data_IF_773830185118
#
_entry.id   IF_773830185118
#
_cell.length_a   1.000
_cell.length_b   1.000
_cell.length_c   1.000
_cell.angle_alpha   90.00
_cell.angle_beta   90.00
_cell.angle_gamma   90.00
#
_symmetry.space_group_name_H-M   'P 1'
#
loop_
_entity.id
_entity.type
_entity.pdbx_description
1 polymer ?
#
# COMPACT_ATOMS: atom_id res chain seq x y z
N UNK A 1 20.97 -16.06 23.74
CA UNK A 1 21.36 -16.49 22.25
C UNK A 1 22.22 -15.36 21.08
N UNK A 2 23.87 -15.93 21.23
CA UNK A 2 24.28 -14.57 20.54
C UNK A 2 23.69 -14.35 19.00
N UNK A 3 23.10 -13.05 19.02
CA UNK A 3 22.93 -12.52 17.40
C UNK A 3 24.37 -11.87 17.26
N UNK A 4 24.78 -12.97 16.26
CA UNK A 4 25.59 -12.30 14.97
C UNK A 4 25.21 -11.04 14.33
N UNK A 5 25.55 -10.06 14.59
CA UNK A 5 25.50 -8.61 13.90
C UNK A 5 25.55 -8.82 12.32
N UNK A 6 24.53 -8.23 11.80
CA UNK A 6 24.21 -8.14 10.84
C UNK A 6 25.17 -6.73 10.63
N UNK A 7 26.46 -6.20 10.35
CA UNK A 7 27.77 -5.24 10.30
C UNK A 7 27.23 -4.84 8.91
N UNK A 8 26.69 -5.73 7.64
CA UNK A 8 26.50 -4.78 6.33
C UNK A 8 25.10 -3.81 6.25
N UNK A 9 24.32 -3.85 7.12
CA UNK A 9 23.13 -3.09 7.10
C UNK A 9 23.25 -1.89 8.25
N UNK A 10 24.25 -1.77 9.23
CA UNK A 10 24.66 -1.23 10.32
C UNK A 10 25.21 0.19 10.14
N UNK A 11 26.49 0.04 9.07
CA UNK A 11 27.75 0.63 9.06
C UNK A 11 27.59 1.65 7.92
N UNK A 12 26.77 1.67 7.01
CA UNK A 12 26.71 2.12 5.87
C UNK A 12 25.97 3.29 5.73
N UNK A 13 26.03 4.13 4.93
CA UNK A 13 25.31 5.66 4.85
C UNK A 13 24.05 5.74 5.38
N UNK A 14 23.16 4.87 5.68
CA UNK A 14 21.72 4.84 6.06
C UNK A 14 22.07 4.58 7.38
N UNK A 15 22.98 4.65 8.29
CA UNK A 15 23.18 3.92 9.25
C UNK A 15 22.66 5.31 10.66
N UNK A 16 22.58 6.44 10.10
CA UNK A 16 22.35 7.52 11.03
C UNK A 16 20.53 7.86 10.61
N UNK A 17 20.18 8.09 9.23
CA UNK A 17 18.66 7.64 9.13
C UNK A 17 18.57 6.52 9.98
N UNK A 18 18.35 5.48 9.70
CA UNK A 18 17.83 4.51 10.72
C UNK A 18 17.71 4.35 12.55
N UNK A 19 18.92 4.94 12.88
CA UNK A 19 18.86 5.48 13.90
C UNK A 19 17.78 6.39 14.40
N UNK A 20 17.67 7.42 13.53
CA UNK A 20 16.85 8.54 13.61
C UNK A 20 15.64 7.81 13.19
N UNK A 21 15.24 7.24 12.76
CA UNK A 21 13.77 6.52 12.15
C UNK A 21 13.52 5.98 13.15
N UNK A 22 13.94 4.88 13.80
CA UNK A 22 14.05 3.80 15.04
C UNK A 22 13.36 4.33 15.94
N UNK A 23 14.04 5.83 16.66
CA UNK A 23 14.22 6.15 17.65
C UNK A 23 12.67 7.58 17.68
N UNK A 24 12.89 8.41 17.02
CA UNK A 24 12.28 9.42 16.91
C UNK A 24 10.70 9.46 15.72
N UNK A 25 10.51 8.64 14.75
CA UNK A 25 9.47 8.37 15.05
C UNK A 25 7.99 7.27 15.70
N UNK A 26 7.20 8.12 15.74
CA UNK A 26 6.02 7.43 16.53
C UNK A 26 5.20 6.34 15.78
N UNK A 27 4.20 5.78 16.62
CA UNK A 27 3.31 5.16 16.20
C UNK A 27 1.86 5.80 14.91
N UNK A 28 1.70 5.32 13.69
CA UNK A 28 1.02 5.94 13.01
C UNK A 28 -0.25 6.45 14.19
N UNK A 29 -1.21 5.60 14.90
CA UNK A 29 -2.16 6.38 16.32
C UNK A 29 -1.36 7.62 17.07
N UNK A 30 -0.23 7.40 17.20
CA UNK A 30 0.16 8.72 18.28
C UNK A 30 0.26 9.68 17.14
N UNK A 31 0.78 9.75 15.79
CA UNK A 31 0.26 10.88 14.78
C UNK A 31 -0.81 10.93 14.36
N UNK A 32 -1.51 9.94 13.94
CA UNK A 32 -3.17 10.60 14.09
C UNK A 32 -3.64 11.48 14.86
N UNK A 33 -3.31 11.01 16.53
CA UNK A 33 -3.81 11.72 17.84
C UNK A 33 -2.95 13.45 17.53
N UNK A 34 -1.75 13.28 17.24
CA UNK A 34 -0.98 15.04 17.31
C UNK A 34 -1.25 15.32 16.03
N UNK A 35 -1.72 14.79 15.26
CA UNK A 35 -2.34 15.69 13.81
C UNK A 35 -2.94 16.33 14.13
N UNK A 36 -4.24 15.76 14.85
CA UNK A 36 -5.61 16.21 14.97
C UNK A 36 -5.40 17.26 16.06
N UNK A 37 -4.30 17.60 17.22
CA UNK A 37 -3.99 18.64 17.91
C UNK A 37 -3.05 19.99 16.98
N UNK A 38 -2.19 19.56 16.34
CA UNK A 38 -1.67 20.19 15.40
C UNK A 38 -2.68 21.01 14.70
N UNK A 39 -3.90 20.39 13.79
CA UNK A 39 -4.25 21.26 12.61
C UNK A 39 -5.42 21.85 13.55
N UNK A 40 -5.93 21.32 14.86
CA UNK A 40 -7.01 22.48 15.38
C UNK A 40 -6.12 23.47 16.31
N UNK A 41 -4.94 23.36 16.16
CA UNK A 41 -4.30 24.54 16.62
C UNK A 41 -3.69 25.58 15.56
N UNK A 42 -3.62 24.72 14.29
CA UNK A 42 -3.62 25.70 13.29
C UNK A 42 -4.99 26.47 12.75
N UNK A 43 -5.99 26.14 12.94
CA UNK A 43 -7.75 26.75 12.66
C UNK A 43 -7.29 27.88 13.33
N UNK A 44 -6.99 27.59 15.20
CA UNK A 44 -7.39 28.54 15.90
C UNK A 44 -6.56 29.62 16.02
N UNK A 45 -5.38 29.95 16.02
CA UNK A 45 -3.85 30.30 15.01
C UNK A 45 -4.09 31.37 13.80
N UNK A 46 -4.44 30.98 12.70
CA UNK A 46 -4.11 31.02 11.36
C UNK A 46 -5.57 31.56 10.78
N UNK A 47 -7.11 31.36 11.54
CA UNK A 47 -7.84 31.45 10.64
C UNK A 47 -9.20 32.08 11.64
N UNK A 48 -10.05 32.69 11.43
CA UNK A 48 -11.39 33.23 12.47
C UNK A 48 -12.15 32.40 12.84
N UNK A 49 -12.05 31.09 13.57
CA UNK A 49 -13.04 30.01 13.63
C UNK A 49 -12.79 30.12 15.20
N UNK A 50 -14.07 29.84 15.84
CA UNK A 50 -13.95 30.01 17.47
C UNK A 50 -13.26 28.11 17.69
N UNK A 51 -12.91 28.41 19.21
CA UNK A 51 -12.66 27.49 19.44
C UNK A 51 -13.81 25.99 19.78
N UNK A 52 -14.87 26.55 20.13
CA UNK A 52 -16.04 25.59 20.23
C UNK A 52 -16.45 25.64 18.65
N UNK A 53 -16.57 25.93 17.71
CA UNK A 53 -16.69 25.01 16.18
C UNK A 53 -15.85 24.83 15.73
N UNK A 54 -14.37 24.90 16.26
CA UNK A 54 -13.10 23.47 15.72
C UNK A 54 -13.61 22.10 16.67
N UNK A 55 -14.10 22.53 17.86
CA UNK A 55 -14.58 20.86 18.63
C UNK A 55 -15.71 20.61 17.75
N UNK A 56 -16.80 21.11 17.52
CA UNK A 56 -18.00 20.87 16.52
C UNK A 56 -17.88 20.11 15.29
N UNK A 57 -16.69 21.07 14.72
CA UNK A 57 -16.46 20.43 12.91
C UNK A 57 -15.60 19.15 13.44
N UNK A 58 -14.40 18.89 14.01
CA UNK A 58 -13.99 17.85 14.56
C UNK A 58 -14.89 16.63 14.91
N UNK A 59 -15.74 17.01 15.24
CA UNK A 59 -16.73 15.74 15.81
C UNK A 59 -17.69 15.15 15.29
N UNK A 60 -18.06 16.22 14.29
CA UNK A 60 -19.34 16.22 13.34
C UNK A 60 -18.02 15.80 12.07
N UNK A 61 -16.96 15.71 11.70
CA UNK A 61 -15.94 14.96 10.88
C UNK A 61 -15.91 13.28 11.06
N UNK A 62 -15.74 13.14 12.51
CA UNK A 62 -15.55 11.46 12.62
C UNK A 62 -15.96 10.73 11.91
N UNK A 63 -17.45 10.47 11.68
CA UNK A 63 -18.30 9.65 10.58
C UNK A 63 -18.45 9.90 9.21
N UNK A 64 -17.14 10.79 8.31
CA UNK A 64 -17.61 11.73 7.55
C UNK A 64 -16.90 10.84 6.52
N UNK A 65 -16.37 9.43 6.42
CA UNK A 65 -15.21 8.83 5.91
C UNK A 65 -15.72 7.52 6.06
N UNK A 66 -16.75 6.61 6.88
CA UNK A 66 -17.04 5.76 7.53
C UNK A 66 -16.97 4.48 6.58
N UNK A 67 -17.83 4.68 5.21
CA UNK A 67 -17.96 3.94 3.99
C UNK A 67 -16.48 3.25 3.09
N UNK A 68 -15.33 4.81 2.90
CA UNK A 68 -14.20 5.00 2.65
C UNK A 68 -13.18 3.68 3.52
N UNK A 69 -13.62 3.91 4.83
CA UNK A 69 -12.89 3.66 5.87
C UNK A 69 -13.49 2.01 5.60
N UNK A 70 -13.89 1.34 5.53
CA UNK A 70 -14.94 0.10 5.40
C UNK A 70 -13.92 -0.40 4.05
N UNK A 71 -14.28 0.24 2.77
CA UNK A 71 -13.44 -0.12 1.81
C UNK A 71 -11.99 -0.16 1.96
N UNK A 72 -11.50 0.37 2.30
CA UNK A 72 -9.88 0.49 2.67
C UNK A 72 -9.62 -1.30 3.62
N UNK A 73 -10.50 -1.33 4.97
CA UNK A 73 -10.37 -2.53 5.42
C UNK A 73 -10.66 -3.47 4.61
N UNK A 74 -11.49 -3.83 4.06
CA UNK A 74 -12.04 -4.76 2.90
C UNK A 74 -10.74 -5.09 2.09
N UNK A 75 -10.04 -4.42 0.99
CA UNK A 75 -9.09 -4.53 0.00
C UNK A 75 -7.66 -5.02 1.17
N UNK A 76 -7.85 -4.82 2.17
CA UNK A 76 -6.58 -5.30 3.11
C UNK A 76 -7.42 -7.15 3.43
N UNK A 77 -8.26 -6.71 4.18
CA UNK A 77 -8.81 -8.36 4.89
C UNK A 77 -8.77 -9.20 3.70
N UNK A 78 -9.68 -9.01 2.13
CA UNK A 78 -9.94 -9.83 1.55
C UNK A 78 -8.25 -10.31 0.80
N UNK A 79 -7.06 -9.44 0.39
CA UNK A 79 -5.92 -9.65 0.60
C UNK A 79 -5.13 -10.69 1.15
N UNK A 80 -5.40 -10.12 2.25
CA UNK A 80 -4.73 -11.14 2.91
C UNK A 80 -5.16 -12.65 3.23
N UNK A 81 -6.64 -12.79 2.98
CA UNK A 81 -7.55 -14.05 3.13
C UNK A 81 -6.94 -14.77 1.46
N UNK A 82 -6.85 -13.69 0.51
CA UNK A 82 -6.36 -14.20 -0.54
C UNK A 82 -5.32 -14.74 -0.64
N UNK A 83 -4.35 -14.27 0.07
CA UNK A 83 -2.87 -15.04 0.07
C UNK A 83 -2.92 -16.14 0.50
N UNK A 84 -2.95 -16.51 1.56
CA UNK A 84 -3.48 -17.49 2.47
C UNK A 84 -4.44 -19.06 1.92
N UNK A 85 -4.75 -18.50 0.78
CA UNK A 85 -5.84 -19.40 -0.34
C UNK A 85 -4.88 -20.87 -0.51
N UNK A 86 -5.23 -21.90 -0.79
CA UNK A 86 -4.31 -22.83 -1.08
C UNK A 86 -4.02 -23.09 -2.74
N UNK A 87 -5.13 -22.64 -3.58
CA UNK A 87 -4.38 -22.08 -5.10
C UNK A 87 -3.22 -21.21 -5.18
N UNK A 88 -3.09 -19.75 -4.32
CA UNK A 88 -2.31 -18.58 -4.46
C UNK A 88 -0.87 -19.47 -3.77
N UNK A 89 -1.00 -19.70 -2.92
CA UNK A 89 -0.15 -20.27 -2.13
C UNK A 89 1.10 -21.42 -2.72
N UNK A 90 0.38 -22.81 -3.51
CA UNK A 90 0.45 -23.18 -4.54
C UNK A 90 1.52 -22.80 -5.45
N UNK A 91 0.54 -21.78 -6.14
CA UNK A 91 1.79 -20.94 -7.32
C UNK A 91 2.90 -20.40 -6.59
N UNK A 92 2.97 -19.25 -5.49
CA UNK A 92 3.74 -19.06 -5.08
C UNK A 92 5.32 -19.86 -4.43
N UNK A 93 5.03 -21.18 -4.22
CA UNK A 93 5.58 -22.15 -3.61
C UNK A 93 6.64 -22.51 -5.49
N UNK A 94 5.55 -22.48 -6.40
CA UNK A 94 6.17 -22.86 -7.80
C UNK A 94 6.45 -21.51 -8.51
N UNK A 95 6.40 -20.52 -8.23
CA UNK A 95 7.13 -19.39 -8.44
C UNK A 95 8.80 -19.40 -7.46
N UNK A 96 9.12 -19.52 -7.03
CA UNK A 96 9.85 -19.95 -5.92
C UNK A 96 11.12 -20.64 -6.45
N UNK A 97 10.61 -21.66 -7.25
CA UNK A 97 11.75 -22.79 -7.44
C UNK A 97 12.40 -22.38 -9.20
N UNK A 98 11.68 -21.05 -9.63
CA UNK A 98 12.18 -20.05 -10.73
C UNK A 98 13.53 -19.89 -11.02
N UNK A 99 13.67 -18.57 -9.69
CA UNK A 99 15.28 -17.86 -9.68
C UNK A 99 16.31 -19.55 -9.74
N UNK A 100 17.61 -19.36 -10.61
CA UNK A 100 18.58 -20.20 -10.71
C UNK A 100 20.18 -19.38 -9.98
N UNK A 101 20.37 -18.37 -9.94
CA UNK A 101 21.06 -17.86 -9.49
C UNK A 101 20.81 -16.22 -8.64
N UNK A 102 21.93 -15.95 -7.57
CA UNK A 102 21.30 -14.40 -6.59
C UNK A 102 20.81 -13.37 -7.19
N UNK A 103 21.41 -13.06 -7.73
CA UNK A 103 20.88 -11.65 -8.85
C UNK A 103 19.55 -12.02 -9.13
N UNK A 104 19.41 -12.74 -9.94
CA UNK A 104 17.79 -13.29 -10.96
C UNK A 104 17.14 -13.54 -9.36
N UNK A 105 17.26 -14.32 -8.48
CA UNK A 105 16.31 -14.72 -7.01
C UNK A 105 15.83 -12.92 -6.72
N UNK A 106 16.91 -11.98 -6.46
CA UNK A 106 16.22 -10.62 -5.36
C UNK A 106 14.88 -9.98 -6.78
N UNK A 107 15.82 -9.93 -8.09
CA UNK A 107 15.01 -9.18 -9.04
C UNK A 107 13.53 -9.97 -9.39
N UNK A 108 14.15 -11.55 -9.05
CA UNK A 108 12.37 -12.12 -9.82
C UNK A 108 11.34 -11.62 -8.66
N UNK A 109 12.07 -11.63 -6.91
CA UNK A 109 10.96 -11.34 -6.00
C UNK A 109 10.56 -10.25 -6.40
N UNK A 110 11.25 -9.34 -6.44
CA UNK A 110 10.48 -7.74 -6.68
C UNK A 110 9.67 -7.66 -7.41
N UNK A 111 10.10 -8.58 -8.61
CA UNK A 111 9.20 -8.08 -10.02
C UNK A 111 7.89 -8.62 -9.65
N UNK A 112 7.41 -10.08 -9.26
CA UNK A 112 6.63 -10.64 -8.79
C UNK A 112 5.60 -10.54 -7.72
N UNK A 113 5.92 -9.53 -6.61
CA UNK A 113 5.81 -8.80 -5.85
C UNK A 113 5.11 -7.34 -6.31
N UNK A 114 6.05 -6.27 -7.07
CA UNK A 114 5.66 -5.75 -8.01
C UNK A 114 3.88 -5.83 -8.81
N UNK A 115 4.20 -6.45 -9.02
CA UNK A 115 3.13 -6.96 -10.04
C UNK A 115 2.02 -7.42 -9.16
N UNK A 116 1.78 -8.30 -8.12
CA UNK A 116 1.23 -8.07 -7.12
C UNK A 116 0.59 -7.34 -6.74
N UNK A 117 1.26 -6.00 -5.94
CA UNK A 117 0.63 -4.80 -5.34
C UNK A 117 0.30 -3.99 -6.79
N UNK A 118 1.05 -4.13 -7.50
CA UNK A 118 0.14 -3.50 -8.86
C UNK A 118 -1.84 -3.64 -8.83
N UNK A 119 -1.72 -5.19 -8.63
CA UNK A 119 -2.76 -5.32 -8.71
C UNK A 119 -4.05 -5.04 -7.49
N UNK A 120 -3.58 -5.56 -6.29
CA UNK A 120 -3.92 -6.44 -5.10
C UNK A 120 -2.70 -5.82 -4.25
N UNK A 121 -2.45 -4.95 -3.63
CA UNK A 121 -1.49 -3.96 -2.52
C UNK A 121 -1.29 -5.23 -1.51
N UNK A 122 -2.60 -5.44 -0.66
CA UNK A 122 -3.09 -6.14 0.16
C UNK A 122 -2.56 -7.78 0.36
N UNK A 123 -2.78 -8.32 -1.11
CA UNK A 123 -2.03 -9.47 -1.51
C UNK A 123 -0.60 -9.36 -1.68
N UNK A 124 -0.17 -8.43 -2.40
CA UNK A 124 1.20 -8.42 -2.64
C UNK A 124 2.17 -8.36 -1.52
N UNK A 125 2.06 -7.82 -0.48
CA UNK A 125 2.74 -7.59 0.64
C UNK A 125 3.11 -8.53 1.33
N UNK A 126 1.85 -9.37 1.56
CA UNK A 126 1.99 -10.48 2.55
C UNK A 126 2.80 -11.88 1.09
N UNK A 127 2.09 -12.08 -0.10
CA UNK A 127 2.68 -12.73 -0.91
C UNK A 127 4.57 -12.29 -1.44
N UNK A 128 4.95 -11.20 -1.43
CA UNK A 128 6.19 -10.58 -1.37
C UNK A 128 6.88 -11.14 -0.09
N UNK A 129 6.81 -11.21 0.59
CA UNK A 129 7.17 -11.65 2.33
C UNK A 129 7.15 -13.50 2.27
N UNK A 130 5.88 -14.36 1.29
CA UNK A 130 6.13 -15.89 1.45
C UNK A 130 7.30 -15.72 0.42
N UNK A 131 7.54 -15.20 -0.47
CA UNK A 131 8.16 -15.37 -1.88
C UNK A 131 9.43 -15.42 -1.52
N UNK A 132 10.02 -14.32 -0.84
CA UNK A 132 10.80 -14.30 -0.23
C UNK A 132 11.69 -15.45 0.81
N UNK A 133 10.77 -15.83 1.79
CA UNK A 133 11.21 -17.01 2.34
C UNK A 133 11.21 -17.91 1.67
N UNK A 134 10.63 -18.68 0.94
CA UNK A 134 10.44 -19.88 -0.44
C UNK A 134 11.20 -19.79 -1.00
N UNK A 135 11.75 -18.70 -1.64
CA UNK A 135 13.00 -18.46 -2.45
C UNK A 135 14.27 -18.65 -1.74
N UNK A 136 14.50 -18.52 -0.59
CA UNK A 136 15.16 -18.95 0.00
C UNK A 136 15.40 -20.00 0.61
N UNK A 137 14.61 -20.95 0.84
CA UNK A 137 14.22 -22.30 1.32
C UNK A 137 14.62 -23.10 0.24
N UNK A 138 14.62 -22.44 -0.89
CA UNK A 138 14.73 -23.84 -2.30
C UNK A 138 15.91 -23.31 -2.83
N UNK A 139 16.26 -21.98 -2.50
CA UNK A 139 17.58 -21.77 -3.31
C UNK A 139 18.96 -22.89 -2.13
N UNK A 140 18.63 -22.14 -0.84
CA UNK A 140 19.38 -23.50 -0.03
C UNK A 140 19.71 -24.73 -0.19
N UNK A 141 17.84 -25.31 -0.75
CA UNK A 141 18.10 -27.22 -1.11
C UNK A 141 18.97 -27.26 -2.42
N UNK A 142 19.54 -26.40 -3.29
CA UNK A 142 19.92 -26.56 -4.90
C UNK A 142 21.56 -25.49 -4.59
N UNK A 143 21.88 -25.63 -3.25
CA UNK A 143 23.10 -24.81 -3.08
C UNK A 143 23.49 -23.29 -3.11
N UNK A 144 22.29 -22.51 -3.46
CA UNK A 144 22.46 -21.10 -4.04
C UNK A 144 22.33 -20.39 -2.58
N UNK A 145 23.76 -19.68 -2.29
CA UNK A 145 23.55 -18.92 -1.37
C UNK A 145 22.80 -17.39 -1.39
N UNK A 146 21.85 -17.22 -0.78
CA UNK A 146 20.90 -16.30 -0.54
C UNK A 146 20.88 -15.11 0.12
N UNK A 147 21.05 -14.11 0.14
CA UNK A 147 21.25 -12.35 0.93
C UNK A 147 19.97 -12.59 1.37
N UNK A 148 19.38 -13.16 2.59
CA UNK A 148 18.03 -13.53 2.77
C UNK A 148 17.36 -11.81 3.67
N UNK A 149 18.19 -11.02 3.89
CA UNK A 149 17.58 -9.43 4.08
C UNK A 149 17.34 -8.67 3.07
N UNK A 150 18.28 -9.29 1.93
CA UNK A 150 18.03 -8.42 0.29
C UNK A 150 16.58 -9.09 -0.42
N UNK A 151 16.52 -10.27 -0.02
CA UNK A 151 15.10 -10.87 -0.47
C UNK A 151 13.97 -9.95 0.38
N UNK A 152 14.24 -10.16 1.60
CA UNK A 152 12.77 -9.59 2.37
C UNK A 152 12.46 -7.77 1.73
N UNK A 153 13.97 -7.32 1.37
CA UNK A 153 13.74 -5.84 1.13
C UNK A 153 12.88 -6.44 -0.61
N UNK A 154 13.34 -6.96 -1.34
CA UNK A 154 13.22 -6.61 -2.79
C UNK A 154 11.81 -7.51 -2.74
N UNK A 155 11.06 -8.15 -1.90
CA UNK A 155 9.65 -8.21 -1.50
C UNK A 155 8.93 -6.99 -0.97
N UNK A 156 9.14 -6.49 -0.11
CA UNK A 156 8.66 -5.40 0.49
C UNK A 156 8.51 -4.40 -0.63
N UNK A 157 9.48 -4.38 -1.64
CA UNK A 157 9.55 -2.92 -2.56
C UNK A 157 9.15 -3.05 -3.65
N UNK A 158 8.16 -4.33 -3.69
CA UNK A 158 7.28 -4.47 -4.65
C UNK A 158 5.93 -3.46 -4.27
N UNK A 159 6.03 -3.02 -3.42
CA UNK A 159 4.56 -2.10 -2.67
C UNK A 159 5.24 -0.84 -3.20
N UNK A 160 6.33 -0.43 -4.09
CA UNK A 160 6.63 0.99 -4.83
C UNK A 160 5.63 1.39 -5.87
N UNK A 161 4.88 0.22 -6.04
CA UNK A 161 3.89 0.73 -7.60
C UNK A 161 2.41 0.41 -7.45
N UNK A 162 2.20 0.28 -5.68
CA UNK A 162 0.57 0.24 -5.20
C UNK A 162 -0.74 1.29 -5.50
N UNK A 163 0.21 2.36 -5.47
CA UNK A 163 -0.84 3.88 -5.47
C UNK A 163 -1.29 3.79 -6.94
N UNK A 164 -0.37 3.19 -7.89
CA UNK A 164 -0.28 3.55 -9.40
C UNK A 164 -1.25 2.68 -10.23
N UNK A 165 -1.75 1.41 -9.54
CA UNK A 165 -2.39 0.24 -9.71
C UNK A 165 -3.99 0.28 -9.50
N UNK A 166 -4.52 -0.83 -9.53
CA UNK A 166 -5.57 -1.25 -9.80
C UNK A 166 -6.29 -1.30 -8.18
N UNK A 167 -5.70 -1.39 -7.26
CA UNK A 167 -5.86 -1.15 -5.37
C UNK A 167 -5.76 0.23 -4.81
N UNK A 168 -5.26 1.23 -5.87
CA UNK A 168 -5.13 2.68 -5.53
C UNK A 168 -6.11 3.58 -4.50
N UNK A 169 -5.78 3.60 -3.47
CA UNK A 169 -6.68 3.97 -2.86
C UNK A 169 -7.20 5.74 -3.19
N UNK A 170 -6.12 6.62 -3.75
CA UNK A 170 -6.32 8.12 -4.12
C UNK A 170 -7.11 7.85 -5.66
N UNK A 171 -6.86 7.47 -6.54
CA UNK A 171 -7.36 7.29 -7.87
C UNK A 171 -9.04 6.75 -8.02
N UNK A 172 -9.20 5.52 -7.12
CA UNK A 172 -10.10 4.65 -6.62
C UNK A 172 -11.23 5.71 -6.00
N UNK A 173 -10.91 6.42 -5.32
CA UNK A 173 -11.19 7.55 -4.14
C UNK A 173 -11.84 8.55 -5.56
N UNK A 174 -10.69 9.19 -6.31
CA UNK A 174 -11.86 10.45 -7.45
C UNK A 174 -12.38 9.59 -8.37
N UNK A 175 -12.65 7.95 -8.98
CA UNK A 175 -13.57 7.55 -9.64
C UNK A 175 -14.71 6.92 -8.50
N UNK A 176 -14.78 7.07 -7.34
CA UNK A 176 -15.84 6.95 -6.81
C UNK A 176 -16.94 8.17 -6.36
N UNK A 177 -18.28 7.97 -6.82
CA UNK A 177 -19.08 8.98 -6.90
C UNK A 177 -19.32 8.82 -4.76
N UNK A 178 -19.55 10.19 -4.41
CA UNK A 178 -19.91 10.54 -3.14
C UNK A 178 -18.70 10.46 -2.13
N UNK A 179 -17.74 10.29 -3.00
CA UNK A 179 -16.67 10.12 -2.13
C UNK A 179 -16.16 11.43 -1.39
N UNK A 180 -15.03 11.84 -0.48
CA UNK A 180 -14.45 12.67 0.25
C UNK A 180 -14.20 13.86 -0.79
N UNK A 181 -13.48 13.53 -1.92
CA UNK A 181 -12.60 14.10 -3.04
C UNK A 181 -13.94 14.78 -4.05
N UNK A 182 -15.37 14.42 -3.93
CA UNK A 182 -16.10 14.74 -4.75
C UNK A 182 -16.50 16.46 -4.87
N UNK A 183 -16.39 16.99 -4.10
CA UNK A 183 -16.49 18.18 -3.53
C UNK A 183 -15.24 19.00 -4.17
N UNK A 184 -14.48 18.67 -4.25
CA UNK A 184 -13.25 19.47 -4.18
C UNK A 184 -12.87 19.00 -6.35
N UNK A 185 -13.56 18.21 -6.69
CA UNK A 185 -14.29 17.90 -7.89
C UNK A 185 -14.65 18.76 -8.55
N UNK A 186 -15.73 19.73 -7.74
CA UNK A 186 -16.62 20.51 -8.33
C UNK A 186 -18.21 19.04 -8.36
N UNK A 187 -18.23 18.18 -7.54
CA UNK A 187 -19.11 17.32 -7.79
C UNK A 187 -19.13 16.39 -8.45
N UNK A 188 -18.04 16.25 -9.08
CA UNK A 188 -17.86 15.01 -10.27
C UNK A 188 -16.39 13.80 -9.46
N UNK A 189 -16.35 13.33 -10.57
CA UNK A 189 -15.38 11.96 -10.50
C UNK A 189 -14.12 11.78 -11.40
N UNK A 190 -13.07 11.38 -11.66
CA UNK A 190 -11.99 10.73 -12.48
C UNK A 190 -12.83 9.54 -12.66
N UNK A 191 -12.27 9.34 -13.61
CA UNK A 191 -12.06 7.52 -14.34
C UNK A 191 -11.08 7.17 -13.85
N UNK A 192 -10.73 5.92 -13.63
CA UNK A 192 -9.15 5.54 -13.33
C UNK A 192 -8.60 5.07 -15.09
N UNK A 193 -9.71 5.28 -16.32
CA UNK A 193 -8.80 5.64 -17.60
C UNK A 193 -8.10 7.30 -17.69
N UNK A 194 -8.21 8.17 -16.83
CA UNK A 194 -7.31 9.46 -17.01
C UNK A 194 -6.70 9.32 -15.98
N UNK A 195 -6.73 8.17 -15.17
CA UNK A 195 -5.39 8.29 -13.74
C UNK A 195 -4.25 6.74 -14.04
N UNK A 196 -5.01 5.54 -13.42
CA UNK A 196 -4.21 4.31 -13.70
C UNK A 196 -3.86 4.00 -15.20
N UNK A 197 -4.63 4.03 -15.62
CA UNK A 197 -4.76 3.80 -17.67
C UNK A 197 -4.11 4.49 -18.27
N UNK A 198 -3.71 5.98 -17.42
CA UNK A 198 -3.30 6.91 -18.46
C UNK A 198 -1.85 6.54 -19.05
N UNK A 199 -1.72 6.92 -20.39
CA UNK A 199 -0.18 6.29 -20.87
C UNK A 199 1.24 6.60 -20.10
N UNK A 200 1.19 8.00 -19.44
CA UNK A 200 2.23 8.55 -18.84
C UNK A 200 2.34 7.65 -17.71
N UNK A 201 1.46 7.44 -16.51
CA UNK A 201 0.84 5.92 -15.23
C UNK A 201 2.10 4.71 -15.96
N UNK A 202 1.32 4.35 -17.00
CA UNK A 202 1.79 2.64 -17.39
C UNK A 202 2.93 3.15 -17.37
N UNK A 203 3.81 3.60 -18.45
CA UNK A 203 5.00 3.97 -18.76
C UNK A 203 5.75 4.22 -17.32
N UNK A 204 5.56 4.66 -16.46
CA UNK A 204 5.90 5.13 -15.41
C UNK A 204 5.98 3.93 -14.38
N UNK A 205 4.86 3.10 -14.33
CA UNK A 205 4.94 1.76 -13.66
C UNK A 205 6.13 0.82 -14.03
N UNK A 206 6.22 0.88 -15.70
CA UNK A 206 7.13 -0.12 -16.28
C UNK A 206 8.20 0.18 -16.18
N UNK A 207 8.30 1.34 -15.98
CA UNK A 207 9.68 2.25 -15.98
C UNK A 207 10.00 2.05 -14.52
N UNK A 208 9.56 2.08 -13.86
CA UNK A 208 9.83 2.21 -11.83
C UNK A 208 10.36 0.28 -11.73
N UNK A 209 9.67 -0.90 -12.29
CA UNK A 209 9.99 -2.42 -12.57
C UNK A 209 11.26 -2.46 -12.96
N UNK A 210 11.19 -2.09 -14.21
CA UNK A 210 12.73 -2.47 -15.00
C UNK A 210 13.70 -1.77 -14.16
N UNK A 211 13.95 0.17 -13.30
CA UNK A 211 15.07 0.84 -12.57
C UNK A 211 14.98 -0.20 -11.85
N UNK A 212 13.99 -0.52 -10.79
CA UNK A 212 14.20 -1.25 -9.80
C UNK A 212 14.98 -3.04 -9.51
N UNK A 213 14.27 -3.23 -10.69
CA UNK A 213 14.76 -4.46 -10.82
C UNK A 213 16.36 -4.71 -11.17
N UNK A 214 16.64 -3.44 -12.24
CA UNK A 214 18.38 -3.21 -12.77
C UNK A 214 18.95 -3.21 -11.18
N UNK A 215 18.76 -2.21 -10.48
CA UNK A 215 19.39 -2.37 -9.56
C UNK A 215 19.13 -2.98 -8.18
N UNK A 216 18.34 -3.91 -7.92
CA UNK A 216 18.29 -5.45 -7.05
C UNK A 216 19.93 -6.30 -7.65
N UNK A 217 19.71 -6.39 -8.85
CA UNK A 217 20.64 -7.05 -10.06
C UNK A 217 22.26 -6.43 -9.16
N UNK A 218 22.11 -5.11 -9.02
CA UNK A 218 23.32 -4.34 -9.42
C UNK A 218 23.83 -4.40 -7.76
N UNK A 219 23.03 -4.41 -7.03
CA UNK A 219 23.27 -4.58 -5.11
C UNK A 219 23.16 -5.99 -5.21
N UNK A 220 23.32 -6.90 -5.25
CA UNK A 220 23.19 -8.18 -5.64
C UNK A 220 24.91 -8.59 -4.81
N UNK A 221 25.17 -9.24 -3.75
CA UNK A 221 26.49 -9.18 -3.20
C UNK A 221 27.01 -10.18 -4.35
N UNK A 222 28.53 -9.38 -4.43
CA UNK A 222 29.34 -10.85 -5.44
C UNK A 222 30.21 -11.50 -4.49
N UNK A 223 30.35 -11.21 -3.48
CA UNK A 223 31.06 -12.06 -2.35
C UNK A 223 30.27 -13.00 -1.60
N UNK A 224 30.40 -14.20 -1.40
CA UNK A 224 29.54 -15.00 -0.63
C UNK A 224 29.79 -14.76 0.98
N UNK A 225 30.97 -13.86 1.03
CA UNK A 225 31.66 -13.41 2.62
C UNK A 225 30.32 -12.93 3.07
N UNK A 226 29.64 -11.58 2.22
CA UNK A 226 28.98 -10.88 2.65
C UNK A 226 27.14 -11.47 2.77
N UNK A 227 27.24 -12.81 2.75
CA UNK A 227 25.79 -13.01 2.65
C UNK A 227 25.25 -13.88 3.71
N UNK A 228 24.39 -13.13 4.35
CA UNK A 228 23.50 -13.55 5.85
C UNK A 228 22.54 -14.42 4.81
N UNK A 229 22.21 -16.12 5.31
CA UNK A 229 21.39 -16.91 4.22
C UNK A 229 20.05 -16.80 5.73
N UNK A 230 19.11 -17.27 5.58
CA UNK A 230 18.40 -17.34 6.21
C UNK A 230 18.92 -18.76 7.18
N UNK A 231 18.36 -18.37 8.71
CA UNK A 231 18.75 -19.75 9.54
C UNK A 231 18.22 -21.40 8.90
N UNK A 232 19.07 -22.32 8.87
CA UNK A 232 19.05 -23.54 8.73
C UNK A 232 17.38 -24.14 9.39
N UNK A 233 17.24 -23.33 10.60
CA UNK A 233 16.11 -24.24 11.10
C UNK A 233 14.46 -24.13 10.39
N UNK A 234 14.52 -22.60 9.74
CA UNK A 234 13.74 -22.16 8.97
C UNK A 234 13.20 -22.83 7.58
N UNK A 235 12.66 -23.43 7.58
CA UNK A 235 11.71 -24.38 6.53
C UNK A 235 10.27 -23.61 5.24
N UNK A 236 10.01 -23.92 4.89
CA UNK A 236 8.67 -23.49 3.92
C UNK A 236 7.62 -23.64 5.50
N UNK A 237 6.99 -22.41 5.01
CA UNK A 237 5.56 -22.54 6.09
C UNK A 237 4.92 -23.45 5.96
N UNK A 238 4.22 -24.37 6.64
CA UNK A 238 3.27 -25.19 6.77
C UNK A 238 1.94 -24.60 6.28
N UNK A 239 1.05 -24.51 6.01
CA UNK A 239 -0.03 -24.52 5.28
C UNK A 239 -0.84 -24.94 6.67
N UNK A 240 -1.63 -23.07 7.18
CA UNK A 240 -2.38 -23.42 8.25
C UNK A 240 -4.07 -23.67 7.70
N UNK A 241 -3.77 -24.66 7.98
CA UNK A 241 -5.77 -25.64 7.30
C UNK A 241 -6.28 -25.55 8.55
N UNK A 242 -7.57 -25.43 8.08
CA UNK A 242 -8.53 -25.75 8.94
C UNK A 242 -9.16 -26.65 9.51
N UNK A 243 -9.10 -27.09 10.86
CA UNK A 243 -8.84 -28.38 11.39
C UNK A 243 -10.57 -28.26 12.01
N UNK A 244 -11.02 -29.36 11.49
CA UNK A 244 -12.66 -29.41 11.78
C UNK A 244 -13.23 -30.70 11.63
N UNK A 245 -13.82 -30.64 12.61
CA UNK A 245 -14.70 -32.32 12.55
C UNK A 245 -16.21 -32.12 11.86
N UNK A 246 -16.20 -33.56 10.85
CA UNK A 246 -17.97 -33.06 10.39
C UNK A 246 -18.48 -34.34 10.85
N UNK A 247 -19.54 -33.67 11.86
CA UNK A 247 -20.37 -34.65 12.76
C UNK A 247 -22.43 -34.80 11.89
N UNK A 248 -22.05 -33.29 12.15
CA UNK A 248 -23.49 -33.03 11.72
C UNK A 248 -24.29 -32.52 10.64
N UNK A 249 -25.07 -32.85 9.79
CA UNK A 249 -25.95 -32.30 8.34
C UNK A 249 -25.39 -30.94 8.29
N UNK A 250 -24.98 -30.15 9.42
CA UNK A 250 -24.43 -28.52 9.34
C UNK A 250 -22.85 -28.46 8.89
N UNK A 251 -22.68 -29.39 9.87
CA UNK A 251 -20.82 -29.65 9.60
C UNK A 251 -20.46 -30.03 7.87
N UNK A 252 -21.80 -30.26 7.38
CA UNK A 252 -21.51 -31.50 6.01
C UNK A 252 -21.68 -29.83 5.13
N UNK A 253 -22.88 -29.35 5.59
CA UNK A 253 -22.87 -28.06 4.96
C UNK A 253 -22.09 -27.21 4.23
N UNK A 254 -21.05 -26.75 6.04
CA UNK A 254 -19.94 -26.08 5.81
C UNK A 254 -18.96 -26.27 5.41
N UNK A 255 -18.53 -27.25 5.03
CA UNK A 255 -17.71 -29.00 4.79
C UNK A 255 -17.71 -28.76 3.32
N UNK A 256 -18.76 -28.23 2.45
CA UNK A 256 -19.00 -28.46 1.14
C UNK A 256 -18.72 -26.84 0.60
N UNK A 257 -17.77 -27.46 -0.37
CA UNK A 257 -17.45 -26.25 -1.47
C UNK A 257 -18.88 -25.38 -2.39
N UNK A 258 -20.11 -26.03 -2.38
CA UNK A 258 -21.00 -25.68 -2.62
C UNK A 258 -21.85 -24.11 -2.57
N UNK A 259 -21.73 -23.86 -1.58
CA UNK A 259 -22.10 -22.75 -1.29
C UNK A 259 -21.45 -21.52 -1.51
N UNK A 260 -19.74 -21.48 -1.09
CA UNK A 260 -18.87 -20.45 -1.32
C UNK A 260 -18.82 -20.34 -3.03
N UNK A 261 -19.03 -21.34 -3.70
CA UNK A 261 -18.73 -21.14 -5.09
C UNK A 261 -19.46 -20.79 -5.61
N UNK A 262 -21.51 -21.03 -5.43
CA UNK A 262 -22.63 -20.43 -6.00
C UNK A 262 -22.48 -19.04 -5.69
N UNK A 263 -21.82 -18.48 -4.79
CA UNK A 263 -21.76 -17.28 -4.20
C UNK A 263 -20.61 -16.36 -4.89
N UNK A 264 -19.42 -16.57 -5.43
CA UNK A 264 -18.27 -16.85 -6.19
C UNK A 264 -19.05 -16.47 -7.14
N UNK A 265 -19.95 -17.34 -7.80
CA UNK A 265 -20.35 -17.39 -9.20
C UNK A 265 -21.46 -16.07 -9.33
N UNK A 266 -22.02 -15.61 -8.74
CA UNK A 266 -23.09 -14.97 -8.39
C UNK A 266 -22.08 -13.27 -8.13
N UNK A 267 -21.40 -13.08 -7.49
CA UNK A 267 -20.52 -11.72 -7.90
C UNK A 267 -19.92 -11.77 -8.97
N UNK A 268 -19.13 -12.84 -9.71
CA UNK A 268 -18.68 -12.59 -10.69
C UNK A 268 -20.08 -12.66 -11.78
N UNK A 269 -20.72 -13.08 -11.83
CA UNK A 269 -21.98 -12.70 -12.74
C UNK A 269 -22.87 -11.30 -12.30
N UNK A 270 -21.98 -10.85 -11.13
CA UNK A 270 -22.95 -9.37 -11.03
C UNK A 270 -21.74 -8.15 -11.55
N UNK A 271 -20.10 -8.72 -11.51
CA UNK A 271 -19.23 -7.76 -12.29
C UNK A 271 -19.25 -7.94 -13.64
N UNK A 272 -19.49 -8.74 -14.41
CA UNK A 272 -19.80 -9.17 -15.56
C UNK A 272 -20.76 -8.43 -16.38
N UNK A 273 -21.93 -8.40 -15.49
CA UNK A 273 -23.28 -7.16 -15.81
C UNK A 273 -22.83 -6.14 -15.28
N UNK A 274 -21.85 -5.40 -14.61
CA UNK A 274 -21.79 -4.46 -14.64
C UNK A 274 -20.77 -3.43 -15.28
N UNK A 275 -19.65 -4.36 -15.91
CA UNK A 275 -19.14 -3.93 -17.19
C UNK A 275 -19.74 -3.63 -18.32
N UNK A 276 -20.43 -5.05 -18.84
CA UNK A 276 -21.26 -4.73 -19.73
C UNK A 276 -21.97 -3.78 -19.76
N UNK A 277 -22.52 -2.99 -18.83
CA UNK A 277 -23.47 -2.32 -18.80
C UNK A 277 -22.86 -0.62 -18.92
N UNK A 278 -21.16 -1.20 -18.72
CA UNK A 278 -20.76 0.21 -19.20
C UNK A 278 -20.46 0.67 -17.71
N UNK A 279 -20.00 0.09 -16.50
CA UNK A 279 -19.70 -0.10 -15.32
C UNK A 279 -18.08 0.72 -15.03
N UNK A 280 -17.78 1.23 -14.12
CA UNK A 280 -16.26 2.08 -14.11
C UNK A 280 -15.71 1.01 -12.68
N UNK A 281 -14.84 1.07 -12.83
CA UNK A 281 -13.98 0.47 -11.61
C UNK A 281 -13.87 1.64 -10.67
N UNK A 282 -14.67 1.22 -9.28
CA UNK A 282 -14.62 1.88 -7.93
C UNK A 282 -14.16 1.04 -6.89
N UNK A 283 -14.00 1.64 -5.40
CA UNK A 283 -13.17 1.28 -4.27
C UNK A 283 -14.37 -0.76 -3.99
N UNK A 284 -15.44 0.27 -4.40
CA UNK A 284 -16.27 -1.04 -4.34
C UNK A 284 -16.31 -2.65 -5.23
N UNK A 285 -16.01 -2.25 -6.37
CA UNK A 285 -15.95 -3.13 -7.53
C UNK A 285 -14.95 -3.59 -7.02
N UNK A 286 -13.63 -3.19 -6.63
CA UNK A 286 -12.09 -3.58 -6.53
C UNK A 286 -12.38 -4.92 -5.27
N UNK A 287 -13.38 -4.28 -4.02
CA UNK A 287 -13.41 -5.28 -2.92
C UNK A 287 -14.73 -6.26 -3.81
N UNK A 288 -15.48 -6.07 -4.44
CA UNK A 288 -16.46 -7.38 -4.80
C UNK A 288 -15.33 -8.02 -6.01
N UNK A 289 -14.62 -7.54 -6.49
CA UNK A 289 -13.89 -8.48 -7.42
C UNK A 289 -12.58 -9.16 -6.62
N UNK A 290 -12.33 -9.00 -5.48
CA UNK A 290 -11.33 -9.64 -4.34
C UNK A 290 -12.20 -10.52 -3.94
N UNK A 291 -13.31 -10.24 -3.10
CA UNK A 291 -14.46 -11.27 -2.73
C UNK A 291 -14.93 -12.53 -3.15
N UNK A 292 -14.73 -12.12 -4.72
CA UNK A 292 -15.15 -13.10 -5.89
C UNK A 292 -14.09 -13.94 -6.17
N UNK A 293 -12.74 -13.41 -6.14
CA UNK A 293 -11.40 -14.27 -6.22
C UNK A 293 -11.61 -15.45 -4.41
N UNK A 294 -11.29 -14.73 -3.47
CA UNK A 294 -11.88 -15.47 -2.13
C UNK A 294 -12.33 -16.31 -2.36
N UNK A 295 -14.01 -16.33 -2.34
CA UNK A 295 -14.97 -17.35 -2.70
C UNK A 295 -14.93 -18.49 -3.47
N UNK A 296 -14.04 -18.65 -4.94
CA UNK A 296 -14.24 -19.19 -5.76
C UNK A 296 -12.84 -19.98 -5.74
N UNK A 297 -11.87 -19.27 -4.48
CA UNK A 297 -9.94 -20.26 -4.14
C UNK A 297 -10.47 -20.84 -2.81
N UNK A 298 -11.46 -20.08 -2.05
CA UNK A 298 -11.59 -21.28 -0.74
C UNK A 298 -12.21 -22.23 -1.15
N UNK A 299 -11.92 -23.63 0.20
CA UNK A 299 -12.36 -25.15 -0.37
C UNK A 299 -13.91 -25.01 0.03
N UNK A 300 -14.31 -24.42 0.98
CA UNK A 300 -15.61 -24.51 1.96
C UNK A 300 -15.82 -22.69 3.08
N UNK A 301 -16.85 -23.40 4.03
CA UNK A 301 -16.95 -22.26 4.41
C UNK A 301 -16.14 -22.17 5.88
N UNK A 302 -15.54 -23.18 6.74
CA UNK A 302 -15.02 -23.32 7.93
C UNK A 302 -13.40 -22.85 6.96
N UNK A 303 -12.46 -23.10 5.68
CA UNK A 303 -11.83 -22.15 5.84
C UNK A 303 -11.89 -20.93 5.01
N UNK A 304 -12.89 -20.40 4.68
CA UNK A 304 -13.26 -19.16 4.49
C UNK A 304 -13.24 -18.37 5.86
N UNK A 305 -14.05 -18.93 7.13
CA UNK A 305 -14.12 -18.33 8.50
C UNK A 305 -12.66 -18.35 9.04
N UNK A 306 -11.54 -19.33 9.11
CA UNK A 306 -10.54 -19.68 9.56
C UNK A 306 -9.49 -18.42 8.82
N UNK A 307 -9.44 -18.67 7.63
CA UNK A 307 -8.79 -17.14 7.14
C UNK A 307 -9.05 -16.11 7.48
N UNK A 308 -10.43 -15.72 7.50
CA UNK A 308 -10.85 -14.48 8.02
C UNK A 308 -10.53 -13.33 9.41
N UNK A 309 -10.86 -14.75 10.28
CA UNK A 309 -10.30 -14.92 11.77
C UNK A 309 -9.11 -14.42 11.54
N UNK A 310 -8.08 -15.03 11.10
CA UNK A 310 -6.40 -15.29 11.18
C UNK A 310 -5.87 -13.65 10.23
N UNK A 311 -6.87 -13.00 9.14
CA UNK A 311 -6.89 -11.74 8.59
C UNK A 311 -7.12 -10.29 9.54
N UNK A 312 -8.23 -10.75 10.02
CA UNK A 312 -9.09 -9.77 11.16
C UNK A 312 -8.34 -9.03 11.92
N UNK A 313 -7.03 -9.24 12.58
CA UNK A 313 -6.20 -8.67 13.19
C UNK A 313 -5.81 -7.19 12.46
N UNK A 314 -5.28 -7.58 10.97
CA UNK A 314 -4.62 -6.80 10.41
C UNK A 314 -5.57 -5.34 9.69
N UNK A 315 -6.55 -5.41 10.19
CA UNK A 315 -7.50 -3.99 9.99
C UNK A 315 -7.46 -3.12 11.48
N UNK A 316 -7.49 -3.49 12.34
CA UNK A 316 -7.50 -3.03 13.35
C UNK A 316 -7.28 -1.81 13.74
N UNK A 317 -6.03 -1.10 13.16
CA UNK A 317 -5.45 -0.06 13.05
C UNK A 317 -5.87 0.61 11.92
N UNK A 318 -6.47 0.28 11.28
CA UNK A 318 -7.04 1.10 10.43
C UNK A 318 -8.32 1.85 10.81
N UNK A 319 -9.09 0.51 11.72
CA UNK A 319 -10.20 0.84 12.58
C UNK A 319 -10.79 2.34 12.92
N UNK A 320 -9.58 2.30 13.60
CA UNK A 320 -8.97 3.55 15.04
C UNK A 320 -8.49 4.40 14.35
N UNK A 321 -7.88 4.63 13.24
CA UNK A 321 -7.08 5.62 13.16
C UNK A 321 -7.69 6.93 11.72
N UNK A 322 -8.79 6.11 11.07
CA UNK A 322 -9.70 7.01 9.59
C UNK A 322 -10.57 8.05 10.70
N UNK A 323 -11.09 7.37 11.57
CA UNK A 323 -12.39 8.47 12.10
C UNK A 323 -11.67 10.09 12.75
N UNK A 324 -10.18 9.86 13.41
CA UNK A 324 -9.26 10.88 13.60
C UNK A 324 -9.17 11.54 12.26
N UNK A 325 -8.49 11.23 11.03
CA UNK A 325 -8.18 11.65 10.11
C UNK A 325 -9.85 12.05 8.99
N UNK A 326 -10.78 11.41 9.36
CA UNK A 326 -12.26 12.10 9.42
C UNK A 326 -12.44 13.61 9.94
N UNK A 327 -11.95 13.77 11.12
CA UNK A 327 -12.11 14.56 12.31
C UNK A 327 -11.08 15.82 11.49
N UNK A 328 -10.29 15.20 11.48
CA UNK A 328 -9.15 16.56 10.83
C UNK A 328 -9.36 17.57 9.42
N UNK A 329 -9.94 16.25 8.87
CA UNK A 329 -10.87 16.95 7.46
C UNK A 329 -12.09 17.56 7.57
N UNK A 330 -12.72 17.16 8.85
CA UNK A 330 -13.98 18.38 9.78
C UNK A 330 -13.52 19.91 9.68
N UNK A 331 -12.66 19.87 10.66
CA UNK A 331 -11.62 21.09 10.69
C UNK A 331 -11.34 21.31 9.45
N UNK A 332 -10.54 21.00 8.71
CA UNK A 332 -10.03 21.50 7.09
C UNK A 332 -10.91 22.48 6.61
N UNK A 333 -12.04 21.23 6.40
CA UNK A 333 -12.90 21.88 5.46
C UNK A 333 -14.06 23.27 5.88
N UNK A 334 -13.71 23.37 6.94
CA UNK A 334 -14.82 24.51 7.98
C UNK A 334 -14.06 25.81 8.38
N UNK A 335 -12.71 25.56 8.44
CA UNK A 335 -12.16 26.51 9.33
C UNK A 335 -10.88 27.31 7.97
N UNK A 336 -11.72 26.95 6.44
CA UNK A 336 -10.85 27.37 5.70
C UNK A 336 -8.66 27.30 5.41
N UNK A 337 -8.80 26.46 6.31
CA UNK A 337 -7.74 25.39 6.48
C UNK A 337 -7.11 25.04 4.60
N UNK A 338 -8.05 24.54 4.02
CA UNK A 338 -7.53 23.73 2.86
C UNK A 338 -7.47 25.32 1.74
N UNK A 339 -7.61 26.65 1.98
CA UNK A 339 -7.78 27.68 0.91
C UNK A 339 -6.27 27.67 1.38
N UNK A 340 -5.78 28.47 2.72
CA UNK A 340 -4.91 28.50 3.03
C UNK A 340 -3.39 27.51 2.92
N UNK A 341 -3.67 26.19 2.61
CA UNK A 341 -2.89 25.51 2.57
C UNK A 341 -2.21 25.39 0.89
N UNK A 342 -3.97 25.27 -0.17
CA UNK A 342 -3.42 25.69 -1.32
C UNK A 342 -3.15 26.37 -1.97
N UNK A 343 -3.58 28.00 -1.03
CA UNK A 343 -2.96 29.29 -1.73
C UNK A 343 -1.12 29.36 -1.84
N UNK A 344 -0.79 28.73 -0.49
CA UNK A 344 0.61 28.46 -0.15
C UNK A 344 1.14 28.07 -0.63
N UNK A 345 0.79 26.56 -1.41
CA UNK A 345 1.33 25.94 -2.39
C UNK A 345 1.45 26.39 -3.97
N UNK A 346 0.59 27.08 -4.38
CA UNK A 346 0.13 28.11 -5.58
C UNK A 346 1.15 28.90 -5.83
N UNK A 347 1.28 29.51 -4.27
CA UNK A 347 2.63 30.94 -4.90
C UNK A 347 4.18 29.73 -4.48
N UNK A 348 4.17 29.00 -4.56
CA UNK A 348 5.41 28.24 -4.77
C UNK A 348 5.66 27.41 -5.81
N UNK A 349 4.19 27.03 -6.81
CA UNK A 349 4.50 26.50 -7.80
C UNK A 349 3.66 26.55 -9.26
N UNK A 350 4.17 26.21 -10.33
CA UNK A 350 3.43 26.34 -11.82
C UNK A 350 3.21 25.26 -12.55
N UNK A 351 2.14 25.53 -13.56
CA UNK A 351 1.45 24.49 -14.35
C UNK A 351 2.49 22.96 -14.07
N UNK A 352 3.55 23.76 -15.06
CA UNK A 352 5.15 22.54 -14.89
C UNK A 352 5.32 22.04 -13.88
N UNK A 353 5.72 22.62 -12.92
CA UNK A 353 6.19 22.27 -11.63
C UNK A 353 5.11 21.82 -10.79
N UNK A 354 3.95 21.51 -10.52
CA UNK A 354 3.13 21.53 -9.44
C UNK A 354 3.02 19.83 -9.42
N UNK A 355 3.14 18.69 -10.50
CA UNK A 355 3.22 17.56 -10.01
C UNK A 355 4.17 17.16 -8.95
N UNK A 356 5.84 17.36 -9.22
CA UNK A 356 6.78 17.27 -8.80
C UNK A 356 7.14 17.91 -7.77
N UNK A 357 6.14 19.09 -7.64
CA UNK A 357 6.11 19.52 -5.59
C UNK A 357 5.44 18.78 -4.92
N UNK A 358 4.11 18.50 -5.91
CA UNK A 358 2.78 17.50 -4.82
C UNK A 358 3.62 16.55 -4.90
N UNK A 359 4.26 15.87 -5.76
CA UNK A 359 4.41 14.16 -5.11
C UNK A 359 5.89 14.44 -3.63
N UNK A 360 6.91 15.94 -4.12
CA UNK A 360 7.42 15.55 -2.98
C UNK A 360 6.73 16.17 -1.31
N UNK A 361 5.58 17.10 -1.63
CA UNK A 361 5.20 17.34 -0.64
C UNK A 361 4.34 16.37 0.07
N UNK A 362 3.40 15.13 -0.79
CA UNK A 362 3.38 14.00 -0.73
C UNK A 362 3.92 13.22 0.20
N UNK A 363 5.23 13.25 -0.05
CA UNK A 363 6.69 11.88 0.49
C UNK A 363 6.69 12.41 1.59
N UNK A 364 6.87 14.06 2.21
CA UNK A 364 7.17 14.21 3.52
C UNK A 364 5.58 14.20 4.29
N UNK A 365 4.94 14.08 3.66
CA UNK A 365 3.39 13.83 5.11
C UNK A 365 3.08 12.53 4.98
N UNK A 366 3.75 11.74 4.20
CA UNK A 366 3.84 10.39 4.36
C UNK A 366 4.43 9.99 5.32
N UNK A 367 5.65 10.25 5.57
CA UNK A 367 6.60 10.08 7.11
C UNK A 367 6.39 10.25 8.55
N UNK A 368 4.73 11.12 8.20
CA UNK A 368 4.11 11.60 8.99
C UNK A 368 2.53 10.96 9.37
N UNK A 369 1.99 10.61 8.18
CA UNK A 369 0.38 10.24 8.03
C UNK A 369 1.39 8.74 6.79
N UNK A 370 1.59 7.49 7.72
CA UNK A 370 1.59 6.43 6.93
C UNK A 370 0.09 5.90 6.52
N UNK A 371 -0.58 6.26 5.93
CA UNK A 371 -1.72 5.84 5.39
C UNK A 371 -2.17 6.49 4.25
N UNK A 372 -2.08 5.40 2.97
CA UNK A 372 -2.17 6.19 1.64
C UNK A 372 -3.98 7.02 1.76
N UNK A 373 -4.67 6.12 2.46
CA UNK A 373 -5.87 6.78 2.12
C UNK A 373 -5.74 7.85 3.23
N UNK A 374 -5.84 7.81 4.48
CA UNK A 374 -5.82 8.68 5.73
C UNK A 374 -5.09 10.08 4.99
N UNK A 375 -3.90 9.91 4.52
CA UNK A 375 -3.43 10.86 3.91
C UNK A 375 -4.13 11.92 2.51
N UNK A 376 -4.64 10.94 1.75
CA UNK A 376 -5.78 11.31 0.51
C UNK A 376 -6.73 12.51 1.30
N UNK A 377 -7.39 12.00 2.25
CA UNK A 377 -8.68 12.43 3.40
C UNK A 377 -8.19 13.83 3.31
N UNK A 378 -7.02 13.64 3.68
CA UNK A 378 -6.19 15.15 4.56
C UNK A 378 -5.48 16.14 3.52
N UNK A 379 -4.30 15.85 2.74
CA UNK A 379 -4.16 16.47 1.28
C UNK A 379 -4.50 16.37 -0.24
N UNK A 380 -5.44 15.47 -0.30
CA UNK A 380 -6.09 15.18 -1.38
C UNK A 380 -7.12 16.85 -1.97
N UNK A 381 -7.56 17.25 -0.67
CA UNK A 381 -8.67 18.24 -1.47
C UNK A 381 -7.84 19.92 -1.79
N UNK A 382 -6.58 19.19 -0.53
CA UNK A 382 -5.75 20.77 -0.47
C UNK A 382 -5.22 20.57 -2.44
N UNK A 383 -4.70 19.56 -2.43
CA UNK A 383 -3.50 19.46 -4.07
C UNK A 383 -4.63 19.67 -5.17
N UNK A 384 -5.83 19.05 -5.11
CA UNK A 384 -6.99 19.29 -6.27
C UNK A 384 -7.20 20.87 -6.47
N UNK A 385 -7.63 21.49 -5.14
CA UNK A 385 -7.61 22.61 -5.13
C UNK A 385 -6.37 23.76 -5.16
N UNK A 386 -5.42 23.54 -5.14
CA UNK A 386 -3.79 24.15 -5.98
C UNK A 386 -4.12 23.70 -7.58
N UNK A 387 -4.41 22.64 -8.16
CA UNK A 387 -4.45 22.46 -9.54
C UNK A 387 -5.35 23.23 -10.05
N UNK A 388 -6.81 23.38 -9.17
CA UNK A 388 -8.05 24.02 -10.33
C UNK A 388 -6.84 25.53 -10.37
N UNK A 389 -6.89 26.22 -9.11
CA UNK A 389 -6.19 27.45 -9.44
C UNK A 389 -4.83 27.63 -10.72
N UNK A 390 -3.88 26.52 -10.94
CA UNK A 390 -3.03 26.86 -11.55
C UNK A 390 -3.67 26.32 -13.35
N UNK A 391 -4.70 25.53 -13.43
CA UNK A 391 -5.17 25.56 -14.17
C UNK A 391 -4.67 24.04 -14.78
N UNK A 392 -4.01 23.14 -13.63
CA UNK A 392 -3.53 22.08 -14.12
C UNK A 392 -4.55 20.66 -13.76
N UNK A 393 -4.83 19.56 -14.73
CA UNK A 393 -5.42 18.49 -14.70
C UNK A 393 -5.89 17.89 -13.54
N UNK A 394 -6.47 17.39 -12.47
CA UNK A 394 -6.81 17.13 -11.67
C UNK A 394 -6.15 15.47 -11.64
N UNK A 395 -6.28 15.01 -12.25
CA UNK A 395 -6.04 13.42 -12.72
C UNK A 395 -3.75 13.80 -11.89
N UNK A 396 -3.26 14.79 -12.25
CA UNK A 396 -2.28 14.80 -12.12
C UNK A 396 -1.78 15.17 -10.79
N UNK A 397 -3.06 15.75 -10.01
CA UNK A 397 -3.05 16.21 -8.28
C UNK A 397 -3.20 15.02 -7.60
N UNK A 398 -4.11 13.96 -8.33
CA UNK A 398 -4.20 13.04 -7.49
C UNK A 398 -3.17 11.86 -7.43
N UNK A 399 -2.35 11.63 -8.72
CA UNK A 399 -1.74 10.70 -8.77
C UNK A 399 0.09 11.31 -8.51
N UNK A 400 -0.11 12.46 -8.22
CA UNK A 400 0.88 13.17 -7.68
C UNK A 400 1.18 13.02 -6.00
N UNK A 401 0.01 12.62 -5.33
CA UNK A 401 -0.34 12.56 -4.02
C UNK A 401 0.13 11.36 -3.75
N UNK A 402 -0.47 10.50 -4.93
CA UNK A 402 -0.22 8.93 -4.69
C UNK A 402 1.14 8.10 -4.65
N UNK A 403 1.85 8.85 -6.17
CA UNK A 403 2.96 8.87 -6.12
C UNK A 403 3.78 9.52 -5.04
N UNK A 404 3.69 10.46 -4.34
CA UNK A 404 4.65 10.24 -2.91
C UNK A 404 4.63 9.65 -1.80
N UNK A 405 3.20 9.47 -1.49
CA UNK A 405 2.87 8.87 -0.76
C UNK A 405 3.21 7.44 -0.85
N UNK A 406 3.53 6.35 -1.81
CA UNK A 406 3.91 5.03 -2.12
C UNK A 406 5.48 5.14 -2.04
N UNK A 407 5.93 6.09 -1.95
CA UNK A 407 7.35 6.36 -2.49
C UNK A 407 8.09 6.35 -1.36
N UNK A 408 7.93 7.55 -0.41
CA UNK A 408 8.36 7.26 1.30
C UNK A 408 8.18 5.68 1.70
N UNK A 409 7.07 5.10 1.99
CA UNK A 409 6.87 3.80 2.41
C UNK A 409 8.02 3.42 2.05
N UNK A 410 9.20 3.19 1.01
CA UNK A 410 10.47 2.68 1.40
C UNK A 410 11.58 2.87 2.17
N UNK A 411 10.89 3.79 3.28
CA UNK A 411 12.07 4.60 4.05
C UNK A 411 11.31 4.16 5.68
N UNK A 412 9.63 4.60 5.25
CA UNK A 412 8.79 4.50 6.59
C UNK A 412 8.76 3.13 7.04
N UNK A 413 8.35 2.76 8.41
CA UNK A 413 8.26 1.17 8.89
C UNK A 413 6.82 0.83 8.94
N UNK A 414 6.50 1.55 8.93
CA UNK A 414 4.66 0.87 8.98
C UNK A 414 4.05 -0.57 8.14
N UNK A 415 4.52 -0.28 6.62
CA UNK A 415 4.28 -1.20 6.28
C UNK A 415 5.33 -2.38 6.11
N UNK A 416 6.24 -1.87 6.63
CA UNK A 416 7.23 -3.00 6.38
C UNK A 416 7.56 -4.05 7.89
N UNK A 417 6.85 -3.22 9.06
CA UNK A 417 7.07 -4.33 10.14
C UNK A 417 5.95 -5.09 9.69
N UNK A 418 4.90 -5.83 9.14
CA UNK A 418 4.22 -7.26 8.88
C UNK A 418 5.21 -7.84 8.54
N UNK A 419 5.64 -7.42 7.41
CA UNK A 419 6.77 -8.68 7.06
C UNK A 419 8.31 -8.88 7.26
N UNK A 420 8.77 -8.00 8.03
CA UNK A 420 9.96 -8.06 8.75
C UNK A 420 9.57 -8.83 10.31
N UNK A 421 8.25 -8.91 10.65
CA UNK A 421 7.73 -10.12 11.85
C UNK A 421 7.74 -11.28 11.13
N UNK A 422 6.77 -11.40 10.25
CA UNK A 422 6.99 -12.78 9.58
C UNK A 422 8.76 -13.35 8.92
N UNK A 423 9.36 -12.52 8.75
CA UNK A 423 11.12 -13.11 8.38
C UNK A 423 11.82 -12.93 9.61
N UNK A 424 11.67 -12.32 10.38
CA UNK A 424 12.32 -12.37 12.07
C UNK A 424 13.60 -11.14 11.68
N UNK A 425 13.37 -10.04 11.18
CA UNK A 425 14.21 -9.25 10.91
C UNK A 425 13.68 -7.83 11.59
N UNK A 426 14.62 -7.03 11.28
CA UNK A 426 14.54 -5.66 12.20
C UNK A 426 14.70 -4.35 10.73
N UNK A 427 14.30 -3.24 11.03
CA UNK A 427 14.30 -2.45 9.71
C UNK A 427 15.59 -1.95 9.18
N UNK A 428 16.36 -2.03 9.92
CA UNK A 428 17.63 -1.76 9.88
C UNK A 428 17.77 -2.38 8.92
N UNK A 429 17.77 -3.74 8.76
CA UNK A 429 18.44 -4.94 7.71
C UNK A 429 18.03 -4.96 6.79
N UNK A 430 17.17 -3.97 6.40
CA UNK A 430 16.43 -4.14 4.55
C UNK A 430 16.84 -2.63 4.31
N UNK A 431 16.52 -1.80 5.09
CA UNK A 431 16.72 0.02 4.69
C UNK A 431 17.16 0.27 4.17
N UNK A 432 18.81 -0.01 4.31
CA UNK A 432 19.58 0.16 3.22
C UNK A 432 19.22 -0.27 1.44
N UNK A 433 19.03 -1.45 1.35
CA UNK A 433 18.17 -2.26 0.19
C UNK A 433 16.73 -1.32 -0.32
N UNK A 434 15.94 -0.94 0.33
CA UNK A 434 14.98 0.26 0.20
C UNK A 434 14.92 1.22 -0.11
N UNK A 435 16.20 1.62 0.33
CA UNK A 435 16.20 3.04 -0.19
C UNK A 435 17.08 3.10 -1.45
N UNK A 436 17.71 2.12 -2.23
CA UNK A 436 17.45 2.62 -3.46
C UNK A 436 16.81 2.03 -4.11
N UNK A 437 15.78 1.70 -3.75
CA UNK A 437 14.30 1.26 -4.41
C UNK A 437 13.61 2.89 -4.51
N UNK A 438 13.80 3.60 -3.76
CA UNK A 438 13.62 5.20 -3.24
C UNK A 438 14.35 6.01 -4.12
N UNK A 439 15.67 5.82 -4.50
CA UNK A 439 15.98 6.62 -5.03
C UNK A 439 15.51 6.35 -6.79
N UNK A 440 15.74 4.74 -7.07
CA UNK A 440 15.50 4.67 -8.12
C UNK A 440 13.96 5.23 -9.00
N UNK A 441 13.14 4.66 -8.24
CA UNK A 441 11.29 5.10 -8.27
C UNK A 441 11.54 6.58 -8.58
N UNK A 442 11.66 7.30 -7.59
CA UNK A 442 12.06 9.04 -7.04
C UNK A 442 12.01 9.72 -8.61
N UNK A 443 13.23 9.37 -8.97
CA UNK A 443 13.81 9.59 -10.26
C UNK A 443 12.45 9.59 -11.56
N UNK A 444 11.85 8.56 -11.64
CA UNK A 444 11.32 8.07 -12.38
C UNK A 444 10.14 8.79 -12.40
N UNK A 445 9.06 8.54 -11.18
CA UNK A 445 8.19 9.17 -10.86
C UNK A 445 8.00 10.79 -10.99
N UNK A 446 9.14 11.39 -10.56
CA UNK A 446 9.21 13.20 -11.00
C UNK A 446 9.49 13.37 -12.39
N UNK A 447 9.98 12.62 -13.60
CA UNK A 447 10.39 12.54 -14.39
C UNK A 447 8.36 12.46 -15.39
N UNK A 448 8.18 11.25 -14.69
CA UNK A 448 7.04 10.89 -15.40
C UNK A 448 5.56 12.28 -15.04
N UNK A 449 5.82 12.79 -14.04
CA UNK A 449 4.86 14.03 -13.40
C UNK A 449 5.56 14.92 -13.96
N UNK A 450 6.78 15.01 -14.50
CA UNK A 450 7.25 16.70 -15.35
C UNK A 450 6.65 16.42 -16.42
N UNK A 451 6.69 15.24 -17.30
CA UNK A 451 6.17 14.90 -18.62
C UNK A 451 4.51 15.30 -18.96
N UNK A 452 4.15 14.70 -17.78
CA UNK A 452 2.81 14.82 -17.33
C UNK A 452 2.32 16.01 -17.69
N UNK A 453 2.63 17.28 -17.00
CA UNK A 453 2.52 18.16 -16.68
C UNK A 453 2.76 19.35 -17.94
N UNK A 454 3.44 18.25 -19.18
CA UNK A 454 3.78 19.28 -20.07
C UNK A 454 2.48 18.75 -21.38
N UNK A 455 1.75 18.26 -21.38
CA UNK A 455 1.08 17.85 -21.99
C UNK A 455 -0.47 18.09 -21.45
#
# INVERSE_FOLDING_TARGET
>A
MSQQRNHAGSSGLMGPINNFLERWIPSAMTFAMALTIIVALMALLMTDTAPTDIVRYWGNGLSGILAFMTQMCLILLLGHILANTGPIRKVLIALARVPSRPAVAYMFVFVISAVLCYFVWGLGLIAGAVLAREVAVQGRARGIKLHFPLLVAAGYSGFIVWHMGYSGSGPLTAATEGSFLSAALGGGTIPVSETIFTWWNTAAVILVIIVCAALFWLVSPKDESRVYELPANVGSEEHDEAKYEVVTPGDRMDASRILVFIFGLALLAYLIIHFSRGGSITLDIVNWSLLTLVLLFTKNVFELIHLTKNAASSVGEILLQFPLYAGILGIMQHTGLIALFSDAFVSISTQQTFGVLAFLSAGIVNFFVPSGGGQFAVQGPIMLNAAQQLNVDPSIAIMAVAYGDQWTNMLQPFWALPILAIAGLKMRDILGYTTVTLIGSGVVMMGALWIASSV
#
